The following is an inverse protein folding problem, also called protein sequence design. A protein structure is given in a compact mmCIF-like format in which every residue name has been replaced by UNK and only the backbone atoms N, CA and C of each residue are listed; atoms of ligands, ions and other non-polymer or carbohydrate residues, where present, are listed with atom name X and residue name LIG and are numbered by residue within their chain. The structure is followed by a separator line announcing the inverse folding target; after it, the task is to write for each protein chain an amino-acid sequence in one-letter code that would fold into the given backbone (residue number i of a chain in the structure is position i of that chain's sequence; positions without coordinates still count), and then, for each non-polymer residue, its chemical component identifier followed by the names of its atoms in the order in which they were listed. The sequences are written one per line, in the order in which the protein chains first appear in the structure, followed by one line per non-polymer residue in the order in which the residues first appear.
data_IF_693041559007
#
_entry.id   IF_693041559007
#
_cell.length_a   1.000
_cell.length_b   1.000
_cell.length_c   1.000
_cell.angle_alpha   90.00
_cell.angle_beta   90.00
_cell.angle_gamma   90.00
#
_symmetry.space_group_name_H-M   'P 1'
#
loop_
_entity.id
_entity.type
_entity.pdbx_description
1 polymer ?
#
# COMPACT_ATOMS: atom_id res chain seq x y z
N UNK A 1 -12.43 3.23 -5.80
CA UNK A 1 -12.09 1.87 -5.82
C UNK A 1 -12.13 1.16 -6.97
N UNK A 2 -10.64 0.46 -7.36
CA UNK A 2 -10.18 0.00 -8.42
C UNK A 2 -10.45 -0.97 -8.58
N UNK A 3 -10.63 -2.06 -7.24
CA UNK A 3 -11.31 -3.78 -7.03
C UNK A 3 -12.31 -3.89 -6.67
N UNK A 4 -13.13 -4.99 -6.41
CA UNK A 4 -13.99 -5.44 -5.19
C UNK A 4 -13.47 -6.02 -4.31
N UNK A 5 -13.59 -6.20 -3.28
CA UNK A 5 -12.65 -6.60 -2.24
C UNK A 5 -13.85 -8.16 -2.09
N UNK A 6 -13.25 -8.91 -1.70
CA UNK A 6 -14.44 -9.77 -1.60
C UNK A 6 -15.11 -10.24 -0.29
N UNK A 7 -15.98 -10.11 0.11
CA UNK A 7 -16.24 -9.96 1.25
C UNK A 7 -15.95 -11.46 2.00
N UNK A 8 -15.78 -11.58 3.35
CA UNK A 8 -15.56 -12.14 4.63
C UNK A 8 -15.88 -12.99 4.67
N UNK A 9 -15.98 -14.12 5.59
CA UNK A 9 -16.34 -14.96 6.32
C UNK A 9 -17.35 -14.68 7.62
N UNK A 10 -18.81 -14.05 7.64
CA UNK A 10 -19.48 -13.28 8.82
C UNK A 10 -18.31 -13.45 10.01
N UNK A 11 -17.74 -12.25 10.06
CA UNK A 11 -17.10 -12.48 11.81
C UNK A 11 -15.86 -12.46 11.57
N UNK A 12 -15.05 -12.80 10.86
CA UNK A 12 -13.36 -13.05 10.24
C UNK A 12 -13.29 -11.61 10.08
N UNK A 13 -12.89 -10.75 10.96
CA UNK A 13 -12.58 -9.15 11.09
C UNK A 13 -10.93 -9.13 10.35
N UNK A 14 -9.98 -10.32 10.72
CA UNK A 14 -8.52 -10.55 9.98
C UNK A 14 -8.84 -10.83 8.66
N UNK A 15 -9.60 -11.88 8.37
CA UNK A 15 -9.33 -11.98 6.87
C UNK A 15 -10.15 -10.48 5.99
N UNK A 16 -10.89 -10.07 6.56
CA UNK A 16 -11.41 -8.68 6.22
C UNK A 16 -10.64 -7.22 6.16
N UNK A 17 -9.65 -7.29 7.14
CA UNK A 17 -8.58 -6.51 7.32
C UNK A 17 -7.50 -6.65 6.06
N UNK A 18 -6.77 -7.93 6.56
CA UNK A 18 -5.94 -7.95 5.06
C UNK A 18 -6.58 -8.35 3.59
N UNK A 19 -7.99 -8.83 3.25
CA UNK A 19 -8.56 -8.65 1.97
C UNK A 19 -8.39 -6.90 1.43
N UNK A 20 -8.73 -5.96 2.59
CA UNK A 20 -9.03 -4.71 1.94
C UNK A 20 -7.68 -4.10 1.94
N UNK A 21 -6.75 -4.80 2.83
CA UNK A 21 -5.28 -3.95 2.85
C UNK A 21 -4.51 -4.56 1.31
N UNK A 22 -4.78 -6.22 1.16
CA UNK A 22 -4.09 -6.48 -0.22
C UNK A 22 -4.46 -5.75 -1.42
N UNK A 23 -6.06 -5.22 -1.73
CA UNK A 23 -6.43 -4.86 -2.70
C UNK A 23 -6.17 -3.22 -2.64
N UNK A 24 -5.47 -2.74 -1.75
CA UNK A 24 -5.15 -1.35 -1.72
C UNK A 24 -3.43 -1.25 -2.08
N UNK A 25 -2.64 -2.72 -1.86
CA UNK A 25 -1.37 -2.60 -2.23
C UNK A 25 -1.59 -3.47 -3.79
N UNK A 26 -2.16 -4.05 -4.18
CA UNK A 26 -2.83 -4.64 -5.36
C UNK A 26 -2.89 -2.92 -6.61
N UNK A 27 -3.73 -1.86 -5.85
CA UNK A 27 -3.89 -0.51 -6.76
C UNK A 27 -2.77 -0.26 -7.09
N UNK A 28 -1.17 -0.07 -6.11
CA UNK A 28 -0.31 0.24 -6.23
C UNK A 28 1.00 -0.30 -7.28
N UNK A 29 0.59 -1.61 -7.17
CA UNK A 29 1.52 -2.84 -7.66
C UNK A 29 0.89 -2.56 -9.26
N UNK A 30 -0.53 -2.38 -9.79
CA UNK A 30 -1.13 -1.70 -10.81
C UNK A 30 -0.86 -0.64 -11.64
N UNK A 31 -0.87 0.47 -11.05
CA UNK A 31 -0.36 1.74 -10.98
C UNK A 31 1.28 1.92 -12.25
N UNK A 32 2.02 0.92 -11.71
CA UNK A 32 3.72 0.43 -12.10
C UNK A 32 3.79 -0.92 -13.49
N UNK A 33 2.03 -1.03 -14.05
CA UNK A 33 1.88 -2.34 -14.97
C UNK A 33 2.19 -1.36 -16.34
N UNK A 34 3.27 -2.23 -16.97
CA UNK A 34 3.60 -1.68 -18.94
C UNK A 34 4.35 -0.25 -18.44
N UNK A 35 4.78 0.05 -17.31
CA UNK A 35 5.43 1.30 -17.31
C UNK A 35 7.02 0.73 -17.66
N UNK A 36 8.05 1.80 -18.14
CA UNK A 36 9.30 2.15 -18.20
C UNK A 36 10.13 2.73 -17.15
N UNK A 37 10.85 2.41 -16.81
CA UNK A 37 11.78 2.80 -15.64
C UNK A 37 11.56 3.80 -15.21
N UNK A 38 11.84 4.84 -16.81
CA UNK A 38 11.67 5.83 -16.90
C UNK A 38 10.64 7.02 -16.45
N UNK A 39 9.85 6.16 -17.01
CA UNK A 39 7.98 6.94 -16.91
C UNK A 39 7.43 6.45 -15.47
N UNK A 40 8.41 5.35 -14.95
CA UNK A 40 8.15 5.07 -12.92
C UNK A 40 8.54 6.20 -12.03
N UNK A 41 9.64 6.57 -12.65
CA UNK A 41 10.99 7.70 -12.03
C UNK A 41 10.37 8.91 -12.07
N UNK A 42 9.33 9.21 -13.47
CA UNK A 42 9.21 10.32 -14.05
C UNK A 42 8.33 11.20 -12.45
N UNK A 43 8.34 12.67 -12.30
CA UNK A 43 7.51 13.40 -11.89
C UNK A 43 6.45 14.37 -12.30
N UNK A 44 5.53 13.35 -12.82
CA UNK A 44 5.04 14.65 -14.31
C UNK A 44 3.50 15.17 -13.46
N UNK A 45 3.22 15.47 -11.84
CA UNK A 45 2.11 16.09 -11.39
C UNK A 45 3.01 17.07 -10.60
N UNK A 46 1.93 17.99 -10.23
CA UNK A 46 2.23 19.06 -9.16
C UNK A 46 3.17 18.85 -7.91
N UNK A 47 3.31 17.39 -7.56
CA UNK A 47 4.04 17.13 -6.59
C UNK A 47 5.16 16.23 -6.91
N UNK A 48 6.15 16.15 -6.32
CA UNK A 48 7.61 15.78 -6.18
C UNK A 48 7.46 13.93 -6.27
N UNK A 49 6.30 13.31 -6.29
CA UNK A 49 5.97 11.69 -5.96
C UNK A 49 6.53 11.38 -7.78
N UNK A 50 7.00 10.31 -7.83
CA UNK A 50 6.94 9.04 -8.62
C UNK A 50 6.16 7.97 -8.51
N UNK A 51 6.05 6.89 -9.06
CA UNK A 51 5.32 6.31 -9.13
C UNK A 51 6.36 4.64 -8.09
N UNK A 52 7.48 4.76 -8.68
CA UNK A 52 8.80 3.83 -8.19
C UNK A 52 9.05 4.89 -6.73
N UNK A 53 8.41 5.55 -6.39
CA UNK A 53 8.74 6.27 -4.90
C UNK A 53 7.95 6.17 -4.10
N UNK A 54 6.71 6.27 -4.49
CA UNK A 54 5.34 5.55 -3.93
C UNK A 54 5.42 4.12 -3.28
N UNK A 55 6.02 3.13 -4.56
CA UNK A 55 6.21 1.75 -4.33
C UNK A 55 7.21 1.57 -3.28
N UNK A 56 8.73 2.16 -3.12
CA UNK A 56 9.57 2.46 -2.24
C UNK A 56 8.89 2.62 -0.90
N UNK A 57 8.25 3.97 -1.27
CA UNK A 57 8.00 4.47 0.53
C UNK A 57 6.84 3.38 1.63
N UNK A 58 5.61 2.80 0.57
CA UNK A 58 4.88 2.08 1.38
C UNK A 58 5.31 0.65 1.31
N UNK A 59 6.23 0.14 0.53
CA UNK A 59 7.08 -1.01 1.08
C UNK A 59 8.27 -0.92 2.28
N UNK A 60 8.78 0.31 2.10
CA UNK A 60 9.61 0.50 3.49
C UNK A 60 8.45 0.67 4.50
N UNK A 61 7.65 1.91 4.65
CA UNK A 61 6.56 2.09 5.46
C UNK A 61 5.52 0.45 6.40
N UNK A 62 5.77 -0.22 5.38
CA UNK A 62 4.79 -1.60 6.32
C UNK A 62 5.92 -2.25 6.70
N UNK A 63 6.99 -2.20 6.34
CA UNK A 63 8.27 -3.29 6.47
C UNK A 63 8.97 -2.63 7.73
N UNK A 64 8.53 -1.13 8.02
CA UNK A 64 8.62 -0.24 9.65
C UNK A 64 7.72 -0.90 10.48
N UNK A 65 6.70 -0.65 10.24
CA UNK A 65 5.77 -0.98 10.78
C UNK A 65 5.42 -2.56 11.36
N UNK A 66 6.06 -3.49 10.54
CA UNK A 66 5.85 -4.87 10.85
C UNK A 66 7.30 -4.99 12.15
N UNK A 67 8.14 -4.48 11.91
CA UNK A 67 9.28 -4.41 12.77
C UNK A 67 9.12 -3.42 14.11
N UNK A 68 8.34 -2.64 14.32
CA UNK A 68 7.45 -2.23 15.34
C UNK A 68 6.53 -3.30 16.38
N UNK A 69 5.87 -3.95 15.59
CA UNK A 69 4.68 -4.72 15.73
C UNK A 69 5.55 -5.80 16.53
N UNK A 70 6.46 -6.19 16.40
CA UNK A 70 7.65 -7.33 16.68
C UNK A 70 8.16 -6.86 17.82
N UNK A 71 8.39 -5.64 17.78
CA UNK A 71 9.59 -5.41 18.84
C UNK A 71 9.36 -5.32 19.85
N UNK A 72 7.81 -5.01 20.10
CA UNK A 72 7.23 -5.22 21.59
C UNK A 72 7.40 -4.15 22.42
N UNK A 73 7.58 -2.61 21.87
CA UNK A 73 8.52 -1.67 22.84
C UNK A 73 10.46 -1.33 22.78
N UNK A 74 10.94 -2.05 21.94
CA UNK A 74 12.30 -1.72 22.05
C UNK A 74 12.51 0.08 21.57
N UNK A 75 13.65 0.53 21.81
CA UNK A 75 14.13 1.79 21.82
C UNK A 75 13.80 2.48 20.69
N UNK A 76 12.66 3.22 20.27
CA UNK A 76 12.87 4.31 19.06
C UNK A 76 13.50 4.81 18.38
N UNK A 77 14.58 5.20 17.33
CA UNK A 77 15.12 6.16 17.28
C UNK A 77 14.44 7.02 15.83
N UNK A 78 13.81 8.33 16.77
CA UNK A 78 12.96 9.20 15.33
C UNK A 78 13.78 9.56 14.52
N UNK A 79 15.13 10.14 14.82
CA UNK A 79 15.72 10.81 14.19
C UNK A 79 16.09 9.94 12.58
N UNK A 80 16.75 8.61 13.03
CA UNK A 80 16.77 7.51 11.99
C UNK A 80 15.54 7.63 11.21
N UNK A 81 14.51 7.00 11.71
CA UNK A 81 12.88 6.53 11.49
C UNK A 81 12.92 7.94 10.33
N UNK A 82 12.92 8.82 10.74
CA UNK A 82 12.65 10.46 9.79
C UNK A 82 13.47 10.32 8.74
N UNK A 83 14.63 10.28 8.90
CA UNK A 83 15.22 10.11 7.44
C UNK A 83 15.40 9.11 6.73
N UNK A 84 15.31 7.53 7.10
CA UNK A 84 14.66 6.56 6.16
C UNK A 84 13.24 6.95 5.33
N UNK A 85 12.45 7.30 6.47
CA UNK A 85 10.67 8.03 5.49
C UNK A 85 11.41 8.93 4.46
N UNK A 86 12.09 9.91 4.88
CA UNK A 86 12.39 10.90 3.36
C UNK A 86 13.00 10.19 2.13
N UNK A 87 13.90 9.16 2.68
CA UNK A 87 15.18 8.63 1.81
C UNK A 87 13.84 7.37 0.97
N UNK A 88 12.47 7.02 1.93
CA UNK A 88 11.75 5.93 1.08
C UNK A 88 10.96 6.36 -0.59
N UNK A 89 10.76 7.81 -0.30
CA UNK A 89 10.25 8.76 -1.97
C UNK A 89 11.46 8.38 -2.97
N UNK A 90 12.78 7.86 -2.28
CA UNK A 90 13.81 8.54 -3.15
C UNK A 90 14.53 7.18 -3.87
N UNK A 91 14.33 6.47 -4.63
CA UNK A 91 14.27 5.23 -5.31
C UNK A 91 15.97 4.94 -5.79
N UNK A 92 16.97 4.49 -4.80
CA UNK A 92 18.64 5.02 -6.02
C UNK A 92 18.81 4.11 -7.06
N UNK A 93 20.00 4.21 -7.46
CA UNK A 93 19.86 3.31 -8.79
C UNK A 93 20.07 2.19 -8.86
N UNK A 94 20.34 1.35 -8.05
CA UNK A 94 20.13 0.05 -7.43
C UNK A 94 18.51 -0.54 -7.81
N UNK A 95 17.82 0.10 -7.20
CA UNK A 95 16.02 0.05 -6.48
C UNK A 95 15.73 0.14 -7.84
N UNK A 96 15.51 -0.57 -8.94
CA UNK A 96 14.63 -0.99 -9.66
C UNK A 96 13.32 -1.06 -9.38
N UNK A 97 12.42 -0.80 -10.85
CA UNK A 97 10.90 -0.94 -9.98
C UNK A 97 10.52 -2.41 -9.82
N UNK A 98 11.40 -3.29 -10.52
CA UNK A 98 10.90 -4.64 -10.36
C UNK A 98 11.61 -5.35 -8.80
N UNK A 99 13.04 -4.78 -8.82
CA UNK A 99 13.41 -4.83 -7.16
C UNK A 99 12.45 -4.77 -6.07
N UNK A 100 11.96 -2.87 -6.13
CA UNK A 100 11.31 -2.66 -5.32
C UNK A 100 9.61 -3.56 -5.18
N UNK A 101 9.01 -3.78 -6.23
CA UNK A 101 7.89 -4.92 -6.59
C UNK A 101 8.15 -6.17 -5.75
N UNK A 102 9.57 -6.61 -6.39
CA UNK A 102 9.75 -7.74 -5.18
C UNK A 102 9.55 -7.80 -3.82
N UNK A 103 10.18 -6.63 -3.28
CA UNK A 103 10.47 -6.44 -1.78
C UNK A 103 9.26 -6.00 -1.28
N UNK A 104 8.26 -5.18 -1.89
CA UNK A 104 6.98 -5.11 -1.71
C UNK A 104 6.09 -6.76 -1.28
N UNK A 105 6.30 -7.40 -1.98
CA UNK A 105 5.25 -8.91 -1.58
C UNK A 105 5.81 -9.35 -0.86
N UNK A 106 7.21 -9.36 -0.80
CA UNK A 106 7.75 -10.18 0.98
C UNK A 106 7.26 -9.77 1.60
N UNK A 107 7.24 -8.10 1.75
CA UNK A 107 6.80 -7.38 2.92
C UNK A 107 5.61 -7.75 3.36
N UNK A 108 4.67 -7.90 2.33
CA UNK A 108 3.32 -8.18 2.29
C UNK A 108 3.04 -10.11 2.89
N UNK A 109 3.61 -10.46 2.49
CA UNK A 109 3.70 -11.90 2.39
C UNK A 109 4.40 -11.84 4.48
N UNK A 110 5.15 -11.39 4.38
CA UNK A 110 5.52 -10.89 6.02
C UNK A 110 4.26 -10.88 7.09
N UNK A 111 3.68 -9.31 6.22
CA UNK A 111 3.07 -9.15 7.42
C UNK A 111 1.88 -10.22 7.39
N UNK A 112 1.18 -10.56 6.01
CA UNK A 112 -0.15 -11.23 6.65
C UNK A 112 0.39 -12.73 6.92
N UNK A 113 1.55 -12.94 6.89
CA UNK A 113 1.92 -14.16 7.87
C UNK A 113 1.78 -13.51 9.35
N UNK A 114 2.55 -12.87 10.11
CA UNK A 114 2.41 -12.43 11.33
C UNK A 114 0.92 -12.13 11.76
N UNK A 115 0.22 -11.68 11.04
CA UNK A 115 -1.25 -11.29 11.37
C UNK A 115 -2.33 -12.55 11.77
N UNK A 116 -2.00 -13.16 10.45
CA UNK A 116 -2.31 -14.66 10.53
C UNK A 116 -1.98 -15.42 12.41
N UNK A 117 -0.90 -15.62 12.44
CA UNK A 117 -0.51 -15.92 13.50
C UNK A 117 -0.66 -15.44 14.96
N UNK A 118 -1.65 -14.51 14.92
CA UNK A 118 -1.70 -13.59 16.05
C UNK A 118 -3.19 -14.63 17.31
N UNK A 119 -2.98 -14.84 18.10
CA UNK A 119 -4.11 -15.38 18.84
C UNK A 119 -5.21 -14.56 18.80
N UNK A 120 -5.16 -12.77 18.97
CA UNK A 120 -6.20 -12.11 19.04
C UNK A 120 -5.39 -11.05 18.54
N UNK A 121 -6.61 -10.16 17.22
CA UNK A 121 -5.94 -8.73 16.74
C UNK A 121 -6.43 -7.61 18.47
N UNK A 122 -6.83 -8.06 19.41
CA UNK A 122 -6.80 -6.86 20.19
C UNK A 122 -5.30 -7.21 21.44
N UNK A 123 -4.02 -7.85 20.90
CA UNK A 123 -3.10 -7.63 21.01
C UNK A 123 -2.50 -6.95 21.03
N UNK A 124 -1.53 -6.17 21.42
CA UNK A 124 -0.84 -4.92 21.61
C UNK A 124 0.57 -4.46 21.71
N UNK A 125 0.97 -3.88 20.99
CA UNK A 125 2.32 -2.75 20.87
C UNK A 125 2.62 -1.66 21.89
N UNK A 126 3.52 -1.42 22.24
CA UNK A 126 4.04 0.17 22.35
C UNK A 126 4.19 1.10 21.17
N UNK A 127 3.53 1.92 20.84
CA UNK A 127 3.58 2.83 19.43
C UNK A 127 4.90 3.80 20.14
N UNK A 128 5.63 3.57 19.44
CA UNK A 128 6.57 5.10 19.81
C UNK A 128 6.16 6.43 19.78
N UNK A 129 6.75 7.53 20.62
CA UNK A 129 6.44 8.82 20.46
C UNK A 129 7.20 9.17 19.58
N UNK A 130 6.21 10.55 18.20
CA UNK A 130 6.61 11.27 17.24
C UNK A 130 6.38 12.67 17.99
N UNK A 131 7.00 13.88 16.62
CA UNK A 131 6.13 15.15 17.47
C UNK A 131 4.60 15.45 17.04
N UNK A 132 4.04 14.78 16.67
CA UNK A 132 2.92 14.68 16.57
C UNK A 132 1.91 13.39 17.62
N UNK A 133 2.53 13.10 18.11
CA UNK A 133 1.75 11.95 18.64
C UNK A 133 2.43 11.11 19.66
N UNK A 134 2.04 11.38 20.84
CA UNK A 134 2.14 10.99 22.14
C UNK A 134 3.00 9.57 22.21
N UNK A 135 2.50 8.24 21.54
CA UNK A 135 2.88 6.93 21.79
C UNK A 135 1.71 6.12 21.71
N UNK A 136 2.44 5.29 22.76
CA UNK A 136 1.64 4.71 23.81
C UNK A 136 0.80 3.07 23.11
N UNK A 137 -0.04 2.40 24.20
CA UNK A 137 -0.30 0.97 23.82
C UNK A 137 -1.15 0.88 23.06
N UNK A 138 -1.17 0.37 22.14
CA UNK A 138 -1.93 0.29 20.28
C UNK A 138 -2.27 -1.36 20.15
N UNK A 139 -3.53 -1.68 19.67
CA UNK A 139 -3.78 -3.36 19.23
C UNK A 139 -3.12 -2.87 17.75
N UNK A 140 -2.89 -4.37 17.72
CA UNK A 140 -2.91 -4.70 16.20
C UNK A 140 -3.76 -4.58 14.84
N UNK A 141 -5.36 -4.80 15.23
CA UNK A 141 -6.14 -3.81 14.95
C UNK A 141 -5.92 -2.49 14.49
N UNK A 142 -5.51 -1.60 15.49
CA UNK A 142 -5.47 -0.36 14.83
C UNK A 142 -4.26 0.36 14.39
N UNK A 143 -3.15 -0.90 13.79
CA UNK A 143 -2.30 -0.97 13.03
C UNK A 143 -2.33 -1.22 12.08
N UNK A 144 -3.41 -2.47 11.68
CA UNK A 144 -3.50 -2.76 10.33
C UNK A 144 -4.29 -1.94 9.55
N UNK A 145 -5.68 -1.12 10.48
CA UNK A 145 -6.46 -0.08 9.91
C UNK A 145 -5.54 1.32 9.61
N UNK A 146 -4.68 1.14 10.40
CA UNK A 146 -3.47 2.80 9.71
C UNK A 146 -2.67 2.12 8.14
N UNK A 147 -2.08 0.48 8.04
CA UNK A 147 -1.42 0.26 7.55
C UNK A 147 -2.31 0.50 5.94
N UNK A 148 -3.89 0.02 6.13
CA UNK A 148 -4.66 0.57 4.86
C UNK A 148 -5.11 1.56 4.62
N UNK A 149 -5.00 3.09 6.00
CA UNK A 149 -5.53 3.69 5.58
C UNK A 149 -4.13 4.63 4.80
N UNK A 150 -2.96 4.69 4.74
CA UNK A 150 -1.46 4.69 4.36
C UNK A 150 -1.44 4.19 3.18
N UNK A 151 -1.93 3.32 2.69
CA UNK A 151 -1.72 2.81 1.42
C UNK A 151 -2.92 2.88 0.46
N UNK A 152 -3.83 2.89 1.19
CA UNK A 152 -5.32 3.36 0.31
C UNK A 152 -4.87 4.84 -0.20
N UNK A 153 -4.29 6.07 1.06
CA UNK A 153 -3.82 7.37 0.40
C UNK A 153 -2.61 7.15 -0.57
N UNK A 154 -1.90 6.86 -0.48
CA UNK A 154 -1.11 6.39 -1.36
C UNK A 154 -1.12 5.49 -2.56
N UNK A 155 -2.22 4.94 -3.00
CA UNK A 155 -2.92 4.31 -4.10
C UNK A 155 -3.67 5.37 -4.95
N UNK A 156 -4.56 6.27 -4.05
CA UNK A 156 -4.69 7.44 -4.69
C UNK A 156 -3.91 8.60 -5.21
N UNK A 157 -3.06 8.97 -4.82
CA UNK A 157 -1.70 9.04 -5.41
C UNK A 157 -1.50 8.83 -6.97
N UNK A 158 -1.10 7.59 -6.73
CA UNK A 158 -0.34 6.50 -7.96
C UNK A 158 -1.31 6.90 -9.06
N UNK A 159 -2.97 6.39 -8.82
CA UNK A 159 -3.68 7.22 -10.13
C UNK A 159 -3.57 8.36 -10.28
N UNK A 160 -3.58 9.36 -9.74
CA UNK A 160 -3.23 10.68 -10.44
C UNK A 160 -1.33 10.35 -11.35
N UNK A 161 -0.82 9.87 -10.47
CA UNK A 161 0.28 10.40 -11.48
C UNK A 161 0.22 9.38 -12.25
N UNK A 162 -0.27 7.99 -12.83
CA UNK A 162 -0.23 7.24 -13.48
C UNK A 162 -0.82 8.20 -14.57
N UNK A 163 -2.92 8.60 -14.26
CA UNK A 163 -2.77 9.53 -15.62
C UNK A 163 -2.38 10.15 -15.94
N UNK A 164 -1.49 11.22 -15.28
CA UNK A 164 -0.92 12.34 -15.79
C UNK A 164 0.58 11.60 -16.58
N UNK A 165 1.10 10.40 -16.51
CA UNK A 165 2.22 9.86 -17.63
C UNK A 165 1.85 9.26 -18.86
N UNK A 166 0.92 8.48 -18.88
CA UNK A 166 0.21 8.19 -20.14
C UNK A 166 -1.49 8.27 -20.41
N UNK A 167 -1.96 8.88 -19.57
CA UNK A 167 -3.44 9.10 -19.54
C UNK A 167 -4.30 7.46 -18.83
N UNK A 168 -4.04 6.75 -18.68
CA UNK A 168 -4.63 5.17 -18.14
C UNK A 168 -5.42 6.19 -16.66
N UNK A 169 -6.59 5.66 -16.44
CA UNK A 169 -7.33 5.04 -14.86
C UNK A 169 -7.15 4.02 -14.49
N UNK A 170 -6.93 3.68 -13.33
CA UNK A 170 -7.14 2.48 -12.72
C UNK A 170 -7.68 1.60 -12.82
N UNK A 171 -9.04 1.76 -13.69
CA UNK A 171 -10.36 0.64 -14.22
C UNK A 171 -9.69 0.27 -15.36
N UNK A 172 -9.05 0.89 -16.20
CA UNK A 172 -7.98 0.39 -17.68
C UNK A 172 -7.07 -0.46 -17.24
N UNK A 173 -6.13 -0.16 -15.95
CA UNK A 173 -5.16 -1.24 -15.29
C UNK A 173 -5.67 -2.53 -14.72
N UNK A 174 -6.81 -2.17 -13.98
CA UNK A 174 -7.63 -3.49 -13.33
C UNK A 174 -8.25 -4.48 -14.38
N UNK A 175 -8.91 -4.17 -15.72
CA UNK A 175 -9.11 -4.41 -17.04
C UNK A 175 -7.63 -5.24 -17.69
N UNK A 176 -6.74 -4.41 -17.78
CA UNK A 176 -5.78 -5.13 -18.35
C UNK A 176 -4.60 -6.15 -17.73
N UNK A 177 -4.65 -6.21 -16.43
CA UNK A 177 -4.18 -6.75 -15.47
C UNK A 177 -5.27 -7.81 -15.46
N UNK A 178 -5.96 -8.28 -15.16
CA UNK A 178 -7.21 -9.20 -15.54
C UNK A 178 -7.18 -9.52 -13.87
N UNK A 179 -7.28 -8.23 -13.29
CA UNK A 179 -7.49 -8.46 -11.38
C UNK A 179 -8.91 -8.22 -11.55
N UNK A 180 -10.11 -7.77 -12.32
CA UNK A 180 -11.32 -8.13 -12.47
C UNK A 180 -11.88 -8.49 -14.12
N UNK A 181 -12.55 -8.54 -14.12
CA UNK A 181 -13.56 -9.11 -15.50
C UNK A 181 -14.04 -7.50 -15.88
N UNK A 182 -14.28 -7.03 -17.15
CA UNK A 182 -14.87 -5.96 -18.03
C UNK A 182 -16.10 -6.38 -17.45
N UNK A 183 -16.81 -5.12 -16.92
CA UNK A 183 -18.10 -5.09 -16.88
C UNK A 183 -19.02 -5.36 -17.68
N UNK A 184 -19.75 -6.33 -17.94
CA UNK A 184 -21.02 -6.53 -18.58
C UNK A 184 -22.13 -5.66 -18.62
N UNK A 185 -22.33 -3.90 -19.00
CA UNK A 185 -23.04 -3.05 -18.97
C UNK A 185 -24.24 -3.51 -19.71
N UNK A 186 -24.24 -4.33 -20.47
CA UNK A 186 -26.16 -4.62 -20.43
C UNK A 186 -27.27 -4.82 -19.84
N UNK A 187 -26.61 -5.90 -18.78
CA UNK A 187 -27.68 -5.47 -17.51
C UNK A 187 -27.75 -4.26 -17.17
N UNK A 188 -27.19 -3.03 -17.40
CA UNK A 188 -27.59 -1.77 -16.42
C UNK A 188 -27.87 -0.82 -17.78
N UNK A 189 -28.42 -1.12 -19.23
CA UNK A 189 -28.55 -0.50 -19.84
C UNK A 189 -27.39 0.74 -20.93
N UNK A 190 -26.34 -0.24 -20.66
CA UNK A 190 -25.29 0.11 -21.86
C UNK A 190 -24.35 0.82 -21.05
N UNK A 191 -22.93 1.46 -21.29
CA UNK A 191 -21.48 1.73 -20.67
C UNK A 191 -22.65 3.07 -20.66
N UNK A 192 -21.61 3.72 -19.54
CA UNK A 192 -21.88 5.12 -19.40
C UNK A 192 -21.41 6.17 -20.78
N UNK A 193 -22.19 7.37 -20.74
CA UNK A 193 -21.32 8.20 -21.20
C UNK A 193 -20.67 9.43 -21.14
N UNK A 194 -18.74 8.75 -21.20
CA UNK A 194 -18.01 10.13 -20.87
C UNK A 194 -18.11 11.71 -21.41
#
# INVERSE_FOLDING_TARGET
MPVVVKPEETGDERGALLAYLDAQRGGIRRSLHGLTEEQARSVPSASALSLAGVLKHVAVGERGWLRTLRAGGEEFDYAASAGEWEDSFHPGDGETVQVLLDLYERVANETDAAVRALGSLNETFEAPRVPWDEGGKRSWRWALLHLIEETARHAGHADVIRESIDGKGAFDLVFETGAMPEPDWSAFGGAPQE
#
